data_IF_426778255363
#
_entry.id   IF_426778255363
#
_cell.length_a   1.000
_cell.length_b   1.000
_cell.length_c   1.000
_cell.angle_alpha   90.00
_cell.angle_beta   90.00
_cell.angle_gamma   90.00
#
_symmetry.space_group_name_H-M   'P 1'
#
loop_
_entity.id
_entity.type
_entity.pdbx_description
1 polymer ?
#
# COMPACT_ATOMS: atom_id res chain seq x y z
N UNK A 1 -7.12 11.76 -8.88
CA UNK A 1 -8.04 10.74 -8.30
C UNK A 1 -9.21 11.80 -7.96
N UNK A 2 -9.42 12.90 -7.35
CA UNK A 2 -10.53 13.98 -7.05
C UNK A 2 -11.33 14.38 -8.16
N UNK A 3 -10.70 14.25 -9.21
CA UNK A 3 -11.09 15.17 -11.02
C UNK A 3 -12.20 13.61 -11.28
N UNK A 4 -11.30 12.51 -11.22
CA UNK A 4 -12.16 11.37 -11.92
C UNK A 4 -13.59 11.15 -11.31
N UNK A 5 -13.76 10.95 -9.87
CA UNK A 5 -15.11 11.16 -9.09
C UNK A 5 -15.98 12.13 -9.18
N UNK A 6 -15.58 13.08 -9.18
CA UNK A 6 -16.39 14.67 -9.54
C UNK A 6 -16.92 14.86 -11.42
N UNK A 7 -16.44 14.32 -12.06
CA UNK A 7 -16.52 14.29 -13.48
C UNK A 7 -17.35 12.97 -13.56
N UNK A 8 -17.21 11.80 -13.20
CA UNK A 8 -18.63 10.64 -12.88
C UNK A 8 -19.64 11.16 -12.34
N UNK A 9 -19.43 11.42 -11.04
CA UNK A 9 -20.83 12.23 -10.53
C UNK A 9 -21.65 13.42 -11.53
N UNK A 10 -20.63 13.90 -11.91
CA UNK A 10 -21.48 15.02 -12.54
C UNK A 10 -22.44 14.73 -13.97
N UNK A 11 -21.37 13.77 -14.69
CA UNK A 11 -22.32 13.42 -15.72
C UNK A 11 -23.23 12.19 -15.37
N UNK A 12 -22.99 11.95 -14.42
CA UNK A 12 -24.02 10.21 -14.07
C UNK A 12 -25.57 11.43 -13.52
N UNK A 13 -25.36 12.77 -13.24
CA UNK A 13 -25.90 13.85 -12.57
C UNK A 13 -27.16 14.43 -13.56
N UNK A 14 -26.15 15.17 -14.91
CA UNK A 14 -26.85 15.13 -16.22
C UNK A 14 -27.42 13.81 -17.25
N UNK A 15 -26.93 12.79 -16.42
CA UNK A 15 -28.02 11.61 -17.63
C UNK A 15 -29.07 11.28 -16.52
N UNK A 16 -29.33 11.44 -15.13
CA UNK A 16 -30.30 11.23 -14.37
C UNK A 16 -31.49 12.42 -14.47
N UNK A 17 -30.59 13.62 -14.95
CA UNK A 17 -31.43 14.87 -15.06
C UNK A 17 -32.29 14.82 -16.36
N UNK A 18 -31.58 14.37 -17.47
CA UNK A 18 -31.77 14.06 -19.21
C UNK A 18 -32.92 13.04 -18.65
N UNK A 19 -33.20 11.78 -18.17
CA UNK A 19 -34.09 11.68 -18.29
C UNK A 19 -35.36 11.50 -17.49
N UNK A 20 -35.58 12.01 -16.30
CA UNK A 20 -36.58 12.66 -15.65
C UNK A 20 -37.38 13.53 -16.33
N UNK A 21 -36.64 14.83 -16.85
CA UNK A 21 -37.28 15.71 -18.07
C UNK A 21 -37.74 14.75 -19.09
N UNK A 22 -36.87 13.96 -19.68
CA UNK A 22 -37.68 13.35 -21.13
C UNK A 22 -38.78 13.08 -20.59
N UNK A 23 -39.26 12.00 -19.26
CA UNK A 23 -40.23 11.50 -18.97
C UNK A 23 -40.97 12.43 -18.55
N UNK A 24 -41.13 13.55 -18.13
CA UNK A 24 -42.48 14.61 -17.80
C UNK A 24 -42.99 15.81 -18.84
N UNK A 25 -41.82 15.69 -19.94
CA UNK A 25 -42.27 16.49 -21.08
C UNK A 25 -41.84 15.90 -22.21
N UNK A 26 -43.06 15.33 -23.29
CA UNK A 26 -43.13 14.75 -24.79
C UNK A 26 -42.43 16.14 -25.83
N UNK A 27 -41.83 17.19 -25.35
CA UNK A 27 -41.63 18.26 -26.10
C UNK A 27 -40.40 18.00 -26.14
N UNK A 28 -39.50 17.52 -25.17
CA UNK A 28 -37.67 17.20 -25.11
C UNK A 28 -37.24 16.54 -26.43
N UNK A 29 -36.56 17.12 -27.33
CA UNK A 29 -35.77 16.30 -28.29
C UNK A 29 -35.50 15.29 -27.67
N UNK A 30 -35.48 14.51 -27.99
CA UNK A 30 -34.31 13.33 -27.67
C UNK A 30 -33.18 13.35 -28.36
N UNK A 31 -32.07 13.12 -27.35
CA UNK A 31 -30.30 13.48 -27.48
C UNK A 31 -30.10 12.07 -28.55
N UNK A 32 -29.85 12.41 -29.53
CA UNK A 32 -29.40 11.24 -30.48
C UNK A 32 -28.40 10.10 -30.12
N UNK A 33 -29.18 9.22 -30.25
CA UNK A 33 -28.72 7.60 -29.64
C UNK A 33 -27.10 7.49 -29.86
N UNK A 34 -26.56 8.08 -30.97
CA UNK A 34 -24.88 7.95 -31.35
C UNK A 34 -24.56 8.45 -29.62
N UNK A 35 -24.82 9.60 -29.20
CA UNK A 35 -24.04 10.82 -28.60
C UNK A 35 -24.53 10.35 -26.95
N UNK A 36 -25.69 9.49 -26.80
CA UNK A 36 -25.70 8.33 -25.63
C UNK A 36 -24.87 7.34 -25.26
N UNK A 37 -24.57 6.67 -26.85
CA UNK A 37 -23.75 5.59 -26.47
C UNK A 37 -22.23 5.92 -26.31
N UNK A 38 -21.51 7.30 -27.07
CA UNK A 38 -20.33 7.85 -26.56
C UNK A 38 -20.47 8.31 -25.37
N UNK A 39 -21.01 9.21 -24.25
CA UNK A 39 -21.09 9.65 -23.42
C UNK A 39 -20.91 8.43 -22.61
N UNK A 40 -21.74 6.92 -22.50
CA UNK A 40 -21.91 5.72 -21.14
C UNK A 40 -20.45 5.10 -21.57
N UNK A 41 -19.84 4.78 -23.02
CA UNK A 41 -18.54 4.48 -23.16
C UNK A 41 -17.51 5.16 -22.69
N UNK A 42 -17.55 6.21 -22.74
CA UNK A 42 -16.68 7.09 -22.13
C UNK A 42 -16.61 6.89 -20.76
N UNK A 43 -17.65 6.78 -19.84
CA UNK A 43 -17.90 6.74 -18.49
C UNK A 43 -17.35 5.57 -18.01
N UNK A 44 -17.67 4.24 -19.18
CA UNK A 44 -17.10 3.14 -18.67
C UNK A 44 -15.50 2.89 -19.04
N UNK A 45 -15.20 3.49 -19.85
CA UNK A 45 -14.04 3.76 -19.84
C UNK A 45 -12.90 4.34 -18.51
N UNK A 46 -13.64 5.56 -18.44
CA UNK A 46 -12.76 5.96 -17.22
C UNK A 46 -12.91 5.41 -15.90
N UNK A 47 -14.07 5.01 -15.73
CA UNK A 47 -14.37 3.55 -14.39
C UNK A 47 -13.43 2.76 -14.57
N UNK A 48 -13.39 2.28 -16.16
CA UNK A 48 -12.11 1.05 -16.36
C UNK A 48 -10.90 1.65 -16.36
N UNK A 49 -10.38 2.80 -17.01
CA UNK A 49 -9.05 3.25 -16.65
C UNK A 49 -8.99 3.77 -15.16
N UNK A 50 -9.89 3.63 -14.03
CA UNK A 50 -9.77 4.51 -12.82
C UNK A 50 -9.12 3.14 -12.01
N UNK A 51 -9.83 1.33 -12.41
CA UNK A 51 -10.08 0.28 -11.80
C UNK A 51 -8.76 -0.10 -12.71
N UNK A 52 -8.24 0.24 -13.62
CA UNK A 52 -7.24 -0.70 -14.12
C UNK A 52 -5.87 0.08 -14.01
N UNK A 53 -5.80 1.82 -13.32
CA UNK A 53 -4.94 2.69 -12.71
C UNK A 53 -4.61 1.51 -11.16
N UNK A 54 -5.24 1.60 -10.62
CA UNK A 54 -5.58 0.77 -9.56
C UNK A 54 -5.04 -0.42 -9.48
N UNK A 55 -4.91 -1.04 -10.56
CA UNK A 55 -4.36 -2.61 -11.08
C UNK A 55 -2.72 -2.15 -11.04
N UNK A 56 -2.57 -1.13 -12.07
CA UNK A 56 -1.09 -0.68 -12.32
C UNK A 56 -0.49 -0.23 -11.47
N UNK A 57 -0.80 0.73 -10.61
CA UNK A 57 -0.15 1.16 -8.79
C UNK A 57 -0.14 -0.22 -8.34
N UNK A 58 -1.16 -1.48 -7.74
CA UNK A 58 -0.86 -2.57 -7.02
C UNK A 58 0.23 -3.63 -8.05
N UNK A 59 1.33 -3.60 -9.18
CA UNK A 59 2.09 -4.50 -9.33
C UNK A 59 3.54 -3.21 -9.67
N UNK A 60 3.24 -1.67 -9.50
CA UNK A 60 4.28 -1.54 -9.65
C UNK A 60 4.79 -1.23 -8.18
N UNK A 61 3.92 -1.22 -7.20
CA UNK A 61 4.28 -1.01 -5.48
C UNK A 61 4.75 -2.70 -5.19
N UNK A 62 4.21 -3.05 -5.52
CA UNK A 62 4.70 -4.78 -5.48
C UNK A 62 6.11 -5.02 -5.93
N UNK A 63 6.16 -4.46 -7.65
CA UNK A 63 7.85 -4.68 -8.18
C UNK A 63 8.79 -3.73 -7.14
N UNK A 64 8.37 -2.37 -6.86
CA UNK A 64 9.14 -1.96 -6.15
C UNK A 64 9.14 -2.05 -4.55
N UNK A 65 8.43 -2.82 -3.95
CA UNK A 65 8.41 -3.21 -2.87
C UNK A 65 10.04 -4.60 -2.75
N UNK A 66 9.44 -5.40 -3.77
CA UNK A 66 10.83 -6.73 -3.75
C UNK A 66 12.11 -5.62 -4.40
N UNK A 67 12.01 -4.86 -5.26
CA UNK A 67 12.94 -4.80 -5.87
C UNK A 67 13.74 -3.51 -4.68
N UNK A 68 13.26 -2.74 -4.30
CA UNK A 68 13.71 -1.89 -2.81
C UNK A 68 14.18 -2.60 -1.93
N UNK A 69 13.44 -3.75 -1.55
CA UNK A 69 13.83 -4.66 -0.57
C UNK A 69 15.34 -5.61 -1.11
N UNK A 70 15.73 -5.55 -2.49
CA UNK A 70 16.97 -6.49 -2.44
C UNK A 70 17.86 -5.23 -2.34
N UNK A 71 17.87 -4.27 -2.51
CA UNK A 71 18.90 -2.88 -1.80
C UNK A 71 19.12 -3.43 -0.42
N UNK A 72 18.13 -3.78 0.05
CA UNK A 72 18.41 -3.43 1.54
C UNK A 72 19.43 -4.68 2.11
N UNK A 73 19.09 -5.87 1.42
CA UNK A 73 19.84 -7.08 1.54
C UNK A 73 21.92 -6.26 1.44
N UNK A 74 22.08 -5.81 0.29
CA UNK A 74 23.56 -5.17 0.45
C UNK A 74 24.03 -3.91 1.53
N UNK A 75 23.37 -3.28 2.05
CA UNK A 75 23.48 -2.62 3.37
C UNK A 75 23.69 -3.46 4.49
N UNK A 76 22.77 -4.02 4.65
CA UNK A 76 22.80 -4.92 5.93
C UNK A 76 23.77 -6.14 5.87
N UNK A 77 24.24 -6.19 4.92
CA UNK A 77 25.48 -7.51 5.13
C UNK A 77 26.86 -6.88 5.62
N UNK A 78 26.78 -5.60 5.36
CA UNK A 78 27.92 -4.77 5.99
C UNK A 78 28.18 -3.99 7.01
N UNK A 79 27.04 -4.07 8.18
CA UNK A 79 26.92 -3.98 9.23
C UNK A 79 26.92 -5.28 10.25
N UNK A 80 26.69 -6.43 9.48
CA UNK A 80 26.25 -7.74 10.20
C UNK A 80 27.49 -8.67 10.30
N UNK A 81 28.40 -7.82 11.79
CA UNK A 81 29.57 -8.38 11.58
C UNK A 81 28.94 -8.76 13.03
N UNK A 82 29.09 -10.08 14.06
CA UNK A 82 28.64 -10.28 15.58
C UNK A 82 27.28 -9.86 15.99
N UNK A 83 26.65 -9.18 15.69
CA UNK A 83 25.14 -9.29 16.47
C UNK A 83 24.00 -9.99 15.94
N UNK A 84 22.60 -10.50 16.33
CA UNK A 84 21.37 -10.91 16.56
C UNK A 84 20.66 -9.13 16.11
N UNK A 85 20.04 -9.12 15.18
CA UNK A 85 18.97 -7.96 14.63
C UNK A 85 17.15 -8.19 14.63
N UNK A 86 17.09 -7.33 15.07
CA UNK A 86 15.34 -7.40 15.09
C UNK A 86 14.73 -6.42 14.64
N UNK A 87 14.14 -6.80 13.40
CA UNK A 87 13.63 -5.93 12.52
C UNK A 87 12.09 -5.76 12.34
N UNK A 88 11.04 -4.64 12.52
CA UNK A 88 10.19 -4.15 12.79
C UNK A 88 9.24 -3.50 11.87
N UNK A 89 8.98 -4.16 11.18
CA UNK A 89 7.88 -3.59 9.72
C UNK A 89 6.39 -3.07 10.11
N UNK A 90 6.22 -1.22 9.85
CA UNK A 90 4.93 -0.90 10.20
C UNK A 90 4.49 -0.14 9.15
N UNK A 91 3.22 -0.31 8.95
CA UNK A 91 1.66 0.08 8.18
C UNK A 91 0.91 0.63 8.73
N UNK A 92 -0.29 0.61 8.10
CA UNK A 92 -1.69 1.38 8.59
C UNK A 92 -1.98 0.15 9.43
N UNK A 93 -2.83 -0.72 8.30
CA UNK A 93 -3.73 -1.59 9.04
C UNK A 93 -2.70 -3.15 9.46
N UNK A 94 -1.51 -3.41 9.03
CA UNK A 94 -1.10 -4.34 8.75
C UNK A 94 -1.41 -6.05 8.08
N UNK A 95 -2.51 -5.65 6.93
CA UNK A 95 -2.81 -6.76 6.20
C UNK A 95 -2.58 -6.18 4.82
N UNK A 96 -1.64 -5.31 4.89
CA UNK A 96 -0.77 -5.61 3.27
C UNK A 96 0.55 -5.46 2.98
N UNK A 97 1.29 -4.57 3.39
CA UNK A 97 2.68 -3.86 3.28
C UNK A 97 3.58 -4.50 3.92
N UNK A 98 3.57 -4.32 5.30
CA UNK A 98 4.48 -4.86 6.40
C UNK A 98 4.64 -5.74 6.58
N UNK A 99 3.14 -7.13 6.29
CA UNK A 99 3.75 -8.37 6.70
C UNK A 99 3.90 -9.19 5.30
N UNK A 100 3.58 -8.19 4.35
CA UNK A 100 4.37 -9.08 2.58
C UNK A 100 5.98 -8.72 2.91
N UNK A 101 6.47 -7.65 3.76
CA UNK A 101 7.98 -7.26 3.68
C UNK A 101 8.22 -8.08 4.93
N UNK A 102 7.58 -8.74 5.79
CA UNK A 102 7.95 -9.50 7.03
C UNK A 102 8.19 -10.73 6.26
N UNK A 103 7.26 -11.28 5.70
CA UNK A 103 7.17 -12.77 5.12
C UNK A 103 8.50 -12.90 4.01
N UNK A 104 8.41 -12.09 2.85
CA UNK A 104 9.80 -11.83 2.00
C UNK A 104 11.23 -12.10 3.03
N UNK A 105 11.15 -11.11 3.98
CA UNK A 105 12.36 -11.48 4.48
C UNK A 105 12.92 -12.19 5.68
N UNK A 106 11.32 -12.99 6.42
CA UNK A 106 11.64 -14.16 7.13
C UNK A 106 12.60 -15.50 5.96
N UNK A 107 11.53 -15.32 4.92
CA UNK A 107 11.74 -16.56 3.36
C UNK A 107 14.00 -16.57 3.12
N UNK A 108 14.09 -15.25 3.64
CA UNK A 108 15.26 -15.57 2.71
C UNK A 108 16.36 -15.85 4.09
N UNK A 109 15.80 -16.23 5.43
CA UNK A 109 16.64 -17.06 6.19
C UNK A 109 17.65 -16.50 6.68
N UNK A 110 17.81 -15.12 6.61
CA UNK A 110 18.85 -14.82 7.06
C UNK A 110 19.53 -15.10 8.63
N UNK A 111 20.76 -15.78 8.75
CA UNK A 111 21.10 -15.60 10.39
C UNK A 111 21.20 -14.74 11.35
N UNK A 112 20.73 -14.66 12.33
CA UNK A 112 20.93 -13.72 13.25
C UNK A 112 19.67 -12.51 13.18
N UNK A 113 18.92 -12.97 11.78
CA UNK A 113 17.98 -11.60 11.54
C UNK A 113 16.77 -12.34 12.25
N UNK A 114 15.36 -11.85 13.30
CA UNK A 114 14.40 -11.63 13.71
C UNK A 114 13.88 -10.55 13.43
N UNK A 115 12.33 -11.04 12.57
CA UNK A 115 11.47 -9.85 12.06
C UNK A 115 9.89 -10.33 12.57
N UNK A 116 8.99 -9.13 12.82
CA UNK A 116 7.63 -8.62 13.17
C UNK A 116 7.53 -7.53 12.19
N UNK A 117 6.31 -7.99 12.23
CA UNK A 117 5.10 -6.30 11.45
C UNK A 117 4.16 -6.60 12.38
N UNK A 118 3.58 -4.88 12.23
CA UNK A 118 1.80 -4.12 12.74
C UNK A 118 2.13 -2.91 11.94
N UNK A 119 0.51 -2.97 12.28
CA UNK A 119 -0.04 -1.42 12.17
C UNK A 119 -0.31 -0.56 13.06
N UNK A 120 -0.57 0.93 12.75
CA UNK A 120 -0.56 1.90 13.56
C UNK A 120 -2.07 2.25 13.68
N UNK A 121 -2.92 1.05 13.15
CA UNK A 121 -4.08 1.06 13.56
C UNK A 121 -5.16 -0.21 13.11
N UNK A 122 -4.32 -1.39 13.53
CA UNK A 122 -4.03 -2.20 13.21
C UNK A 122 -5.94 -3.06 13.92
N UNK A 123 -6.62 -3.65 13.18
CA UNK A 123 -7.78 -4.96 13.80
C UNK A 123 -6.94 -5.95 14.72
N UNK A 124 -6.77 -6.12 16.21
CA UNK A 124 -5.82 -7.51 15.80
C UNK A 124 -6.51 -8.70 15.89
N UNK A 125 -5.78 -9.70 15.49
CA UNK A 125 -6.36 -11.23 15.45
C UNK A 125 -6.51 -11.56 13.47
N UNK A 126 -7.29 -10.39 12.68
CA UNK A 126 -7.01 -10.28 11.19
C UNK A 126 -5.96 -11.21 10.21
N UNK A 127 -6.41 -11.86 9.63
CA UNK A 127 -5.45 -12.15 8.08
C UNK A 127 -5.00 -10.99 7.22
N UNK A 128 -3.95 -11.48 6.83
CA UNK A 128 -3.38 -10.60 5.46
C UNK A 128 -4.41 -10.22 4.26
N UNK A 129 -4.47 -9.50 3.79
CA UNK A 129 -5.20 -9.19 2.79
C UNK A 129 -4.63 -10.41 1.40
N UNK A 130 -6.56 -10.43 0.86
CA UNK A 130 -6.47 -11.19 -0.53
C UNK A 130 -5.69 -11.56 -1.48
N UNK A 131 -4.81 -9.58 -1.48
CA UNK A 131 -4.32 -9.26 -2.95
C UNK A 131 -3.10 -9.84 -2.24
N UNK A 132 -2.37 -9.68 -1.15
CA UNK A 132 -1.08 -9.97 -0.77
C UNK A 132 -1.18 -11.08 -0.49
N UNK A 133 -1.77 -12.02 -0.25
CA UNK A 133 -1.91 -13.97 -0.10
C UNK A 133 -1.28 -14.05 -1.72
N UNK A 134 -2.20 -13.86 -2.43
CA UNK A 134 -1.87 -14.48 -3.81
C UNK A 134 -0.63 -13.66 -4.06
N UNK A 135 -0.14 -12.69 -4.07
CA UNK A 135 1.73 -11.88 -4.49
C UNK A 135 1.89 -13.61 -3.45
N UNK A 136 2.11 -12.93 -2.19
CA UNK A 136 3.35 -14.56 -1.62
C UNK A 136 3.34 -15.84 -2.45
N UNK A 137 1.93 -16.00 -2.37
CA UNK A 137 1.35 -17.63 -3.01
C UNK A 137 2.33 -17.59 -3.97
N UNK A 138 2.05 -16.65 -5.51
CA UNK A 138 2.61 -16.84 -6.67
C UNK A 138 3.92 -16.98 -6.62
N UNK A 139 4.98 -16.50 -5.97
CA UNK A 139 6.40 -16.23 -5.59
C UNK A 139 6.37 -17.39 -4.53
N UNK A 140 5.79 -18.48 -4.27
CA UNK A 140 5.57 -19.91 -3.40
C UNK A 140 6.79 -19.05 -2.06
N UNK A 141 6.44 -18.05 -1.12
CA UNK A 141 6.69 -17.47 -0.01
C UNK A 141 6.17 -18.29 0.77
N UNK A 142 6.16 -19.25 1.75
CA UNK A 142 5.42 -19.49 3.10
C UNK A 142 5.15 -18.07 3.87
N UNK A 143 3.74 -17.84 4.71
CA UNK A 143 3.52 -16.69 5.31
C UNK A 143 2.82 -17.75 6.37
N UNK A 144 2.71 -17.38 7.53
CA UNK A 144 1.80 -17.49 9.12
C UNK A 144 1.97 -15.78 9.37
N UNK A 145 0.21 -15.19 9.20
CA UNK A 145 0.47 -13.74 9.83
C UNK A 145 -1.13 -13.38 10.47
N UNK A 146 -1.04 -13.09 11.58
CA UNK A 146 -1.93 -12.18 12.43
C UNK A 146 -1.77 -10.77 12.19
N UNK A 147 -2.83 -9.85 11.98
CA UNK A 147 -2.94 -8.70 12.83
C UNK A 147 -2.50 -8.27 13.49
N UNK A 148 -1.32 -7.25 13.79
CA UNK A 148 -1.07 -6.93 15.26
C UNK A 148 -1.00 -5.37 14.67
N UNK A 149 -1.52 -4.55 16.21
CA UNK A 149 -1.47 -3.01 16.79
C UNK A 149 0.34 -3.36 17.07
N UNK A 150 0.07 -1.75 16.50
CA UNK A 150 2.26 -1.30 17.23
C UNK A 150 1.57 -1.38 18.81
N UNK A 151 2.61 -1.79 19.64
CA UNK A 151 2.61 -1.55 21.20
C UNK A 151 4.14 -1.42 21.58
N UNK A 152 3.98 -0.79 22.77
CA UNK A 152 5.70 -0.60 23.12
C UNK A 152 6.77 -1.16 23.13
N UNK A 153 5.97 -2.86 23.63
CA UNK A 153 7.31 -3.87 23.45
C UNK A 153 7.53 -4.11 22.11
N UNK A 154 6.92 -4.48 21.44
CA UNK A 154 7.81 -4.51 20.04
C UNK A 154 8.40 -3.03 19.26
N UNK A 155 8.32 -2.06 19.86
CA UNK A 155 9.13 -0.67 19.77
C UNK A 155 10.47 -1.05 20.70
N UNK A 156 10.53 -1.20 21.32
CA UNK A 156 11.84 -1.56 22.06
C UNK A 156 12.31 -3.07 22.04
N UNK A 157 11.83 -4.04 21.25
CA UNK A 157 12.36 -5.39 20.83
C UNK A 157 13.06 -4.80 19.52
N UNK A 158 12.86 -4.00 18.69
CA UNK A 158 13.28 -3.37 17.49
C UNK A 158 14.44 -2.92 17.30
N UNK A 159 15.75 -3.08 17.03
CA UNK A 159 16.57 -2.51 16.83
C UNK A 159 16.66 -2.01 15.55
N UNK A 160 15.79 -2.03 14.51
CA UNK A 160 15.09 -1.00 13.44
C UNK A 160 13.85 -1.58 13.00
N UNK A 161 13.20 -0.15 13.06
CA UNK A 161 11.95 0.14 12.84
C UNK A 161 11.88 0.73 10.92
N UNK A 162 11.23 -0.09 10.31
CA UNK A 162 10.85 -0.27 9.04
C UNK A 162 9.60 0.23 8.63
N UNK A 163 9.40 1.83 8.42
CA UNK A 163 7.96 2.35 8.06
C UNK A 163 7.70 2.29 6.11
N UNK A 164 6.04 1.94 6.14
CA UNK A 164 6.29 1.77 4.68
C UNK A 164 5.88 3.47 4.03
N UNK A 165 5.75 4.33 4.79
CA UNK A 165 5.81 5.70 4.21
C UNK A 165 6.44 6.78 5.30
N UNK A 166 6.88 8.10 5.10
CA UNK A 166 7.16 8.97 5.95
C UNK A 166 5.77 9.53 7.09
N UNK A 167 4.32 9.57 6.49
CA UNK A 167 3.43 9.80 7.31
C UNK A 167 3.75 8.56 8.64
N UNK A 168 3.52 7.35 7.95
CA UNK A 168 3.71 6.13 9.31
C UNK A 168 5.07 6.49 10.19
N UNK A 169 5.85 6.82 9.48
CA UNK A 169 7.23 7.31 10.69
C UNK A 169 7.06 8.37 11.77
N UNK A 170 6.25 9.75 11.11
CA UNK A 170 6.16 10.78 11.76
C UNK A 170 4.89 9.79 12.86
N UNK A 171 3.70 9.57 12.68
CA UNK A 171 3.20 9.01 13.76
C UNK A 171 3.79 7.98 14.65
N UNK A 172 4.87 7.14 14.38
CA UNK A 172 5.36 6.43 15.46
C UNK A 172 6.63 7.29 16.24
N UNK A 173 6.76 8.45 15.49
CA UNK A 173 8.05 9.04 16.02
C UNK A 173 6.99 10.15 17.78
N UNK A 174 5.64 10.36 16.83
CA UNK A 174 5.01 11.20 17.83
C UNK A 174 4.23 10.21 19.21
N UNK A 175 4.08 9.15 18.68
CA UNK A 175 3.70 8.43 19.73
C UNK A 175 4.82 7.66 21.00
N UNK A 176 6.18 7.46 19.84
CA UNK A 176 7.25 6.62 20.52
C UNK A 176 8.49 7.80 20.11
N UNK A 177 8.58 8.64 20.85
CA UNK A 177 9.86 9.95 20.43
C UNK A 177 11.17 9.32 21.07
N UNK A 178 11.27 8.11 21.68
CA UNK A 178 12.29 7.35 21.92
C UNK A 178 13.10 6.21 20.86
N UNK A 179 12.14 6.49 20.19
CA UNK A 179 12.31 5.19 19.01
C UNK A 179 13.06 6.20 17.78
N UNK A 180 12.88 7.37 17.88
CA UNK A 180 13.75 8.13 16.80
C UNK A 180 15.04 7.90 16.02
N UNK A 181 16.02 7.18 16.46
CA UNK A 181 17.62 6.52 16.34
C UNK A 181 17.06 5.59 15.32
N UNK A 182 16.29 4.80 15.63
CA UNK A 182 15.98 3.30 15.10
C UNK A 182 14.55 3.50 13.86
N UNK A 183 14.02 4.63 13.92
CA UNK A 183 12.69 4.71 12.49
C UNK A 183 13.26 5.26 11.70
N UNK A 184 13.31 4.23 10.65
CA UNK A 184 13.38 4.88 9.09
C UNK A 184 11.54 4.51 8.47
N UNK A 185 11.93 4.93 7.05
CA UNK A 185 10.88 4.42 5.94
C UNK A 185 11.85 3.52 5.68
N UNK A 186 11.35 2.68 4.57
CA UNK A 186 12.32 1.56 3.90
C UNK A 186 12.56 2.13 3.03
N UNK A 187 12.31 3.01 2.22
CA UNK A 187 13.20 4.24 0.67
C UNK A 187 14.47 4.50 1.43
N UNK A 188 14.17 5.04 2.33
CA UNK A 188 15.36 5.96 3.00
C UNK A 188 16.17 5.11 3.52
N UNK A 189 16.26 4.14 4.05
CA UNK A 189 16.81 3.08 4.12
C UNK A 189 17.62 2.12 3.58
N UNK A 190 17.09 1.90 2.41
CA UNK A 190 17.78 0.83 1.39
C UNK A 190 18.54 2.03 -0.23
N UNK A 191 17.73 3.29 -0.06
CA UNK A 191 17.97 3.82 -1.00
C UNK A 191 20.13 4.04 -0.85
N UNK A 192 20.82 4.46 -1.98
CA UNK A 192 22.06 4.68 -1.66
C UNK A 192 21.76 6.26 -2.18
N UNK A 193 22.56 6.87 -0.67
CA UNK A 193 22.39 8.08 -0.61
C UNK A 193 22.85 8.83 -2.02
N UNK A 194 22.07 9.12 -2.99
CA UNK A 194 22.53 9.69 -3.97
C UNK A 194 21.98 11.13 -3.51
N UNK A 195 23.38 11.87 -3.30
CA UNK A 195 23.69 12.97 -3.27
C UNK A 195 23.25 14.22 -4.83
N UNK A 196 22.40 14.96 -4.30
CA UNK A 196 21.08 15.56 -5.41
C UNK A 196 19.98 15.13 -5.57
N UNK A 197 19.04 15.72 -5.58
CA UNK A 197 18.79 17.14 -5.16
C UNK A 197 17.68 17.32 -4.53
#
# INVERSE_FOLDING_TARGET
>A
MQWSNLISSTLLFFIGLHLILSTQNRQIKPIPVPILAVSASLDTFSVSISFGMLNLQKYLFIHLCIHEQLRFEIKFKRKSEANSMNIYFVCTGNTCRSPMAEAILKHKQLDGVHVKSAGIYALEGGGISENSKAVLEKENIPFEHKTSQVNENDIEWADLILTMTLAHKQMILHSFPMAKDKTFTLKEYVAPYSSKD
#
